data_IF_934897867816
#
_entry.id   IF_934897867816
#
_cell.length_a   1.000
_cell.length_b   1.000
_cell.length_c   1.000
_cell.angle_alpha   90.00
_cell.angle_beta   90.00
_cell.angle_gamma   90.00
#
_symmetry.space_group_name_H-M   'P 1'
#
loop_
_entity.id
_entity.type
_entity.pdbx_description
1 polymer ?
#
# COMPACT_ATOMS: atom_id res chain seq x y z
N UNK A 1 -10.93 4.66 -2.98
CA UNK A 1 -10.64 5.47 -2.67
C UNK A 1 -9.75 6.73 -3.19
N UNK A 2 -9.84 8.02 -2.72
CA UNK A 2 -9.03 9.18 -3.17
C UNK A 2 -7.60 9.45 -2.62
N UNK A 3 -6.71 10.16 -3.38
CA UNK A 3 -5.33 10.25 -2.95
C UNK A 3 -5.32 11.33 -1.36
N UNK A 4 -6.85 11.80 -1.55
CA UNK A 4 -6.95 12.86 -0.25
C UNK A 4 -7.07 11.90 0.51
N UNK A 5 -8.09 11.34 0.63
CA UNK A 5 -8.84 10.17 1.44
C UNK A 5 -7.88 9.12 2.39
N UNK A 6 -6.65 8.27 1.66
CA UNK A 6 -5.81 8.01 1.93
C UNK A 6 -4.69 8.68 2.43
N UNK A 7 -4.52 9.89 2.09
CA UNK A 7 -3.77 10.99 2.69
C UNK A 7 -4.07 11.38 4.21
N UNK A 8 -5.28 11.65 4.40
CA UNK A 8 -5.80 11.78 5.54
C UNK A 8 -6.13 10.66 6.24
N UNK A 9 -6.07 9.24 6.08
CA UNK A 9 -5.71 8.32 6.76
C UNK A 9 -4.30 8.14 7.62
N UNK A 10 -3.68 7.94 6.43
CA UNK A 10 -2.04 8.34 6.89
C UNK A 10 -1.52 9.08 7.97
N UNK A 11 -2.10 10.56 7.50
CA UNK A 11 -1.98 11.55 8.34
C UNK A 11 -2.08 10.87 9.82
N UNK A 12 -2.80 10.14 10.65
CA UNK A 12 -2.87 9.58 11.47
C UNK A 12 -2.44 8.63 12.14
N UNK A 13 -1.45 7.98 11.48
CA UNK A 13 -0.54 7.34 11.89
C UNK A 13 1.15 7.91 12.14
N UNK A 14 1.88 6.75 12.65
CA UNK A 14 3.09 7.24 12.58
C UNK A 14 4.13 7.12 11.42
N UNK A 15 4.73 8.20 11.02
CA UNK A 15 5.17 8.77 10.00
C UNK A 15 6.33 7.82 9.31
N UNK A 16 6.98 7.35 11.10
CA UNK A 16 7.74 6.47 11.14
C UNK A 16 7.87 5.01 10.75
N UNK A 17 6.36 4.91 11.23
CA UNK A 17 5.92 3.33 10.26
C UNK A 17 6.33 2.83 9.12
N UNK A 18 5.65 1.67 9.12
CA UNK A 18 5.96 1.13 7.50
C UNK A 18 4.78 0.91 6.78
N UNK A 19 4.85 1.34 6.27
CA UNK A 19 3.21 0.99 5.22
C UNK A 19 3.44 -0.10 4.23
N UNK A 20 2.76 -1.13 4.25
CA UNK A 20 2.62 -2.41 3.60
C UNK A 20 0.81 -2.39 2.50
N UNK A 21 0.74 -3.30 1.96
CA UNK A 21 -0.32 -3.59 1.21
C UNK A 21 -0.40 -4.50 1.35
N UNK A 22 -1.50 -5.31 1.94
CA UNK A 22 -2.68 -6.75 1.92
C UNK A 22 -3.29 -6.80 1.09
N UNK A 23 -3.38 -8.04 0.86
CA UNK A 23 -4.48 -8.44 -0.33
C UNK A 23 -5.15 -9.64 0.16
N UNK A 24 -6.54 -9.60 0.74
CA UNK A 24 -7.20 -10.22 1.15
C UNK A 24 -7.31 -11.05 -0.01
N UNK A 25 -7.77 -12.55 0.61
CA UNK A 25 -8.27 -13.86 -0.80
C UNK A 25 -9.50 -13.84 -0.45
N UNK A 26 -10.61 -14.50 -1.45
CA UNK A 26 -12.08 -15.24 -1.21
C UNK A 26 -12.09 -16.14 -0.01
N UNK A 27 -10.91 -17.02 -0.07
CA UNK A 27 -10.67 -17.99 0.65
C UNK A 27 -10.50 -17.77 2.15
N UNK A 28 -10.39 -16.26 2.38
CA UNK A 28 -9.81 -16.32 4.21
C UNK A 28 -8.07 -15.65 4.35
N UNK A 29 -7.76 -16.37 3.24
CA UNK A 29 -6.23 -15.88 3.05
C UNK A 29 -5.50 -14.54 2.79
N UNK A 30 -4.57 -14.21 3.33
CA UNK A 30 -4.06 -13.16 3.18
C UNK A 30 -2.33 -12.68 3.01
N UNK A 31 -1.99 -12.01 1.86
CA UNK A 31 -0.78 -11.94 1.37
C UNK A 31 -0.37 -10.72 1.78
N UNK A 32 0.82 -10.28 2.42
CA UNK A 32 1.26 -8.56 2.67
C UNK A 32 2.41 -8.34 2.40
N UNK A 33 2.84 -7.14 1.52
CA UNK A 33 3.56 -6.70 0.95
C UNK A 33 4.36 -5.67 1.04
N UNK A 34 5.32 -5.78 0.49
CA UNK A 34 5.96 -3.57 0.96
C UNK A 34 5.66 -3.26 -0.22
N UNK A 35 5.81 -2.35 0.05
CA UNK A 35 5.80 -0.97 -1.04
C UNK A 35 7.20 -0.45 -1.69
N UNK A 36 7.22 -1.21 -3.05
CA UNK A 36 8.45 -0.73 -3.89
C UNK A 36 8.57 1.02 -4.35
N UNK A 37 7.66 1.44 -4.67
CA UNK A 37 7.36 2.67 -5.31
C UNK A 37 6.16 3.25 -4.99
N UNK A 38 5.96 4.70 -5.12
CA UNK A 38 4.44 5.35 -5.51
C UNK A 38 4.82 6.19 -6.88
N UNK A 39 4.24 5.95 -7.57
CA UNK A 39 3.91 6.94 -9.04
C UNK A 39 2.63 7.69 -9.60
N UNK A 40 3.27 8.64 -9.71
CA UNK A 40 1.88 9.22 -10.27
C UNK A 40 1.49 9.24 -12.03
N UNK A 41 0.09 8.86 -12.48
CA UNK A 41 -0.18 9.06 -13.78
C UNK A 41 -1.25 9.27 -14.16
N UNK A 42 -1.29 10.70 -15.20
CA UNK A 42 -2.80 11.12 -14.88
C UNK A 42 -3.78 10.93 -14.16
N UNK A 43 -3.33 12.26 -12.72
CA UNK A 43 -4.07 12.33 -11.94
C UNK A 43 -4.64 11.42 -10.74
N UNK A 44 -3.81 9.79 -11.44
CA UNK A 44 -3.82 9.16 -10.68
C UNK A 44 -2.77 8.48 -9.21
N UNK A 45 -2.35 7.97 -8.03
CA UNK A 45 -1.08 7.65 -7.62
C UNK A 45 -1.33 5.83 -7.81
N UNK A 46 -0.51 5.37 -8.33
CA UNK A 46 0.14 3.78 -8.17
C UNK A 46 0.85 3.75 -7.13
N UNK A 47 0.47 2.78 -5.95
CA UNK A 47 1.36 1.97 -5.17
C UNK A 47 1.59 0.69 -5.91
N UNK A 48 3.08 1.16 -5.86
CA UNK A 48 4.01 -0.35 -6.84
C UNK A 48 4.40 -1.17 -5.53
N UNK A 49 3.96 -2.91 -6.56
CA UNK A 49 4.43 -3.88 -5.05
C UNK A 49 5.16 -5.05 -6.54
N UNK A 50 6.00 -5.91 -5.34
CA UNK A 50 6.14 -6.90 -6.12
C UNK A 50 5.83 -7.85 -5.63
N UNK A 51 5.60 -9.44 -6.71
CA UNK A 51 5.13 -10.33 -6.20
C UNK A 51 6.48 -11.35 -5.73
N UNK A 52 7.45 -10.48 -5.72
CA UNK A 52 8.85 -11.19 -5.30
C UNK A 52 8.21 -11.65 -3.37
N UNK A 53 9.22 -12.62 -3.02
CA UNK A 53 9.06 -12.64 -1.44
C UNK A 53 9.24 -11.48 -0.80
N UNK A 54 8.21 -11.23 0.08
CA UNK A 54 8.27 -9.60 1.06
C UNK A 54 9.61 -10.08 1.71
N UNK A 55 9.95 -8.19 1.78
CA UNK A 55 11.19 -8.31 2.67
C UNK A 55 11.01 -8.58 4.23
N UNK A 56 11.52 -9.91 4.57
CA UNK A 56 12.03 -10.34 5.67
C UNK A 56 11.88 -9.11 6.85
#
# INVERSE_FOLDING_TARGET
>A
MTIRQLRDLLATMDPDGEALVTLFHADGSAETFAIEDVTATQGEAHIEISDEEPAA
#
